data_IF_812005526874
#
_entry.id   IF_812005526874
#
_cell.length_a   1.000
_cell.length_b   1.000
_cell.length_c   1.000
_cell.angle_alpha   90.00
_cell.angle_beta   90.00
_cell.angle_gamma   90.00
#
_symmetry.space_group_name_H-M   'P 1'
#
loop_
_entity.id
_entity.type
_entity.pdbx_description
1 polymer ?
#
# COMPACT_ATOMS: atom_id res chain seq x y z
N UNK A 1 54.51 33.44 7.82
CA UNK A 1 52.90 32.71 8.76
C UNK A 1 52.19 32.47 8.21
N UNK A 2 51.59 32.51 6.67
CA UNK A 2 51.01 32.27 6.12
C UNK A 2 50.31 30.30 5.51
N UNK A 3 52.02 29.80 5.61
CA UNK A 3 51.77 28.26 5.55
C UNK A 3 51.19 27.27 7.21
N UNK A 4 51.45 27.69 8.01
CA UNK A 4 50.88 27.02 9.15
C UNK A 4 49.57 26.73 9.32
N UNK A 5 48.51 28.16 8.48
CA UNK A 5 46.87 27.94 8.61
C UNK A 5 46.93 27.53 7.29
N UNK A 6 47.51 26.89 6.25
CA UNK A 6 46.63 26.54 4.60
C UNK A 6 46.90 24.75 5.11
N UNK A 7 47.66 24.18 5.59
CA UNK A 7 48.06 22.59 5.80
C UNK A 7 46.50 22.38 6.95
N UNK A 8 45.98 23.05 8.04
CA UNK A 8 45.05 22.54 8.65
C UNK A 8 43.95 22.85 7.35
N UNK A 9 43.65 23.89 6.94
CA UNK A 9 42.42 24.01 5.96
C UNK A 9 42.18 23.31 4.81
N UNK A 10 43.39 22.48 4.11
CA UNK A 10 43.33 21.35 3.17
C UNK A 10 42.25 20.42 4.08
N UNK A 11 43.64 20.43 5.27
CA UNK A 11 42.77 18.98 5.97
C UNK A 11 41.23 18.67 6.25
N UNK A 12 40.31 20.04 6.80
CA UNK A 12 39.25 20.59 6.84
C UNK A 12 38.67 20.01 5.41
N UNK A 13 38.80 20.35 4.76
CA UNK A 13 38.18 20.44 3.30
C UNK A 13 38.40 18.91 2.90
N UNK A 14 39.82 18.56 2.82
CA UNK A 14 39.52 17.17 2.05
C UNK A 14 38.69 16.44 3.40
N UNK A 15 38.57 16.51 4.44
CA UNK A 15 37.71 15.55 5.70
C UNK A 15 36.40 15.86 5.07
N UNK A 16 36.15 17.13 4.57
CA UNK A 16 34.49 17.53 4.41
C UNK A 16 34.50 16.77 3.17
N UNK A 17 35.21 17.06 2.19
CA UNK A 17 35.14 16.36 0.69
C UNK A 17 35.01 14.56 0.95
N UNK A 18 35.53 14.26 1.86
CA UNK A 18 35.18 12.75 1.86
C UNK A 18 33.81 12.14 2.80
N UNK A 19 33.48 13.21 3.67
CA UNK A 19 31.84 13.05 4.72
C UNK A 19 31.04 13.60 3.45
N UNK A 20 31.17 14.27 2.33
CA UNK A 20 30.05 14.77 1.12
C UNK A 20 30.05 13.48 0.20
N UNK A 21 31.40 12.64 0.15
CA UNK A 21 31.25 11.46 -0.97
C UNK A 21 30.82 10.05 -0.03
N UNK A 22 31.16 10.12 0.94
CA UNK A 22 30.54 9.11 1.63
C UNK A 22 29.02 9.52 1.76
N UNK A 23 28.38 10.27 2.19
CA UNK A 23 27.13 10.51 2.64
C UNK A 23 26.11 10.62 0.98
N UNK A 24 26.75 11.09 -0.22
CA UNK A 24 26.49 10.68 -1.34
C UNK A 24 25.87 9.38 -1.74
N UNK A 25 27.31 8.45 -1.39
CA UNK A 25 26.92 7.35 -1.68
C UNK A 25 26.32 6.64 -0.95
N UNK A 26 26.12 6.78 0.18
CA UNK A 26 24.92 6.32 1.57
C UNK A 26 23.95 6.52 0.84
N UNK A 27 23.26 7.80 0.24
CA UNK A 27 22.29 8.24 -0.16
C UNK A 27 21.65 7.26 -1.49
N UNK A 28 22.71 6.91 -2.66
CA UNK A 28 22.45 6.33 -3.61
C UNK A 28 22.23 5.20 -3.41
N UNK A 29 22.25 4.73 -2.29
CA UNK A 29 22.23 3.30 -2.09
C UNK A 29 21.36 2.68 -1.17
N UNK A 30 20.49 3.71 -0.69
CA UNK A 30 18.85 3.59 0.25
C UNK A 30 18.28 3.06 -0.31
N UNK A 31 17.81 1.83 0.38
CA UNK A 31 16.39 0.99 -0.02
C UNK A 31 15.36 1.29 0.32
N UNK A 32 13.93 1.74 0.24
CA UNK A 32 12.80 1.76 0.50
C UNK A 32 12.20 0.52 0.47
N UNK A 33 11.61 -0.16 1.60
CA UNK A 33 10.93 -1.30 1.87
C UNK A 33 9.50 -1.09 2.04
N UNK A 34 8.73 -1.36 1.19
CA UNK A 34 7.35 -1.13 0.66
C UNK A 34 6.59 -2.66 0.80
N UNK A 35 5.59 -2.38 1.75
CA UNK A 35 4.72 -3.52 1.71
C UNK A 35 2.98 -2.99 1.80
N UNK A 36 2.86 -3.61 0.34
CA UNK A 36 1.71 -3.39 -0.37
C UNK A 36 0.41 -4.29 0.10
N UNK A 37 -1.12 -3.92 1.01
CA UNK A 37 -1.94 -4.77 1.46
C UNK A 37 -2.82 -4.92 0.61
N UNK A 38 -3.17 -6.08 0.02
CA UNK A 38 -4.05 -6.64 -0.82
C UNK A 38 -5.43 -7.93 -0.59
N UNK A 39 -6.36 -7.58 -1.45
CA UNK A 39 -7.41 -8.67 -1.32
C UNK A 39 -6.66 -10.24 -1.19
N UNK A 40 -7.61 -10.84 -1.34
CA UNK A 40 -7.32 -12.66 -1.47
C UNK A 40 -6.31 -12.75 -2.85
N UNK A 41 -5.72 -13.70 -2.59
CA UNK A 41 -4.69 -14.69 -3.78
C UNK A 41 -5.08 -14.34 -4.87
N UNK A 42 -6.24 -14.77 -4.57
CA UNK A 42 -6.83 -14.93 -6.87
C UNK A 42 -8.21 -13.88 -6.91
N UNK A 43 -7.27 -12.51 -6.24
CA UNK A 43 -8.31 -11.42 -6.23
C UNK A 43 -7.14 -10.43 -7.93
N UNK A 44 -8.03 -9.68 -7.93
CA UNK A 44 -7.46 -8.47 -9.03
C UNK A 44 -6.52 -8.00 -8.42
N UNK A 45 -6.87 -7.21 -7.25
CA UNK A 45 -5.84 -6.23 -6.30
C UNK A 45 -4.26 -7.23 -5.77
N UNK A 46 -4.83 -8.57 -5.90
CA UNK A 46 -3.56 -9.40 -5.60
C UNK A 46 -2.87 -9.65 -7.07
N UNK A 47 -2.99 -9.67 -8.28
CA UNK A 47 -2.60 -9.39 -9.56
C UNK A 47 -2.11 -8.44 -9.70
N UNK A 48 -2.65 -7.51 -9.67
CA UNK A 48 -2.29 -5.83 -9.92
C UNK A 48 -0.98 -5.49 -9.10
N UNK A 49 -0.94 -6.08 -7.49
CA UNK A 49 -0.09 -5.23 -6.49
C UNK A 49 1.14 -6.27 -7.39
N UNK A 50 0.85 -7.30 -7.65
CA UNK A 50 2.13 -8.18 -7.50
C UNK A 50 2.86 -7.65 -9.38
N UNK A 51 2.18 -7.26 -10.45
CA UNK A 51 2.76 -6.60 -11.79
C UNK A 51 3.29 -5.22 -11.46
N UNK A 52 2.55 -4.26 -10.59
CA UNK A 52 2.99 -3.62 -10.09
C UNK A 52 4.55 -3.47 -9.30
N UNK A 53 4.60 -4.20 -8.72
CA UNK A 53 5.98 -4.15 -7.86
C UNK A 53 6.70 -4.99 -8.63
N UNK A 54 6.65 -5.61 -9.53
CA UNK A 54 7.59 -6.13 -11.04
C UNK A 54 7.77 -5.53 -11.20
N UNK A 55 7.30 -4.35 -12.07
CA UNK A 55 7.68 -2.95 -12.78
C UNK A 55 8.03 -2.04 -12.09
N UNK A 56 7.89 -1.28 -10.91
CA UNK A 56 8.70 -1.12 -9.93
C UNK A 56 9.90 -1.30 -9.73
N UNK A 57 10.14 -2.66 -9.24
CA UNK A 57 11.21 -3.29 -9.06
C UNK A 57 11.86 -3.30 -10.21
N UNK A 58 12.09 -3.43 -11.09
CA UNK A 58 12.29 -2.98 -12.25
C UNK A 58 13.39 -1.78 -12.68
N UNK A 59 12.47 -1.20 -12.65
CA UNK A 59 12.54 0.57 -12.96
C UNK A 59 13.36 1.30 -11.92
N UNK A 60 13.00 1.08 -10.86
CA UNK A 60 13.14 1.44 -9.15
C UNK A 60 14.08 0.68 -8.66
N UNK A 61 15.15 0.35 -8.84
CA UNK A 61 15.66 -0.91 -7.64
C UNK A 61 15.80 -0.48 -6.31
N UNK A 62 15.76 0.63 -6.00
CA UNK A 62 15.60 1.17 -4.45
C UNK A 62 14.52 1.02 -4.06
N UNK A 63 13.33 0.88 -5.01
CA UNK A 63 12.32 0.31 -3.82
C UNK A 63 12.13 -1.22 -4.39
N UNK A 64 11.93 -1.83 -2.98
CA UNK A 64 11.68 -2.92 -2.62
C UNK A 64 10.65 -3.19 -2.27
N UNK A 65 9.91 -4.16 -2.89
CA UNK A 65 8.35 -4.69 -2.20
C UNK A 65 8.60 -5.92 -1.23
N UNK A 66 8.51 -6.02 -0.43
CA UNK A 66 8.28 -7.16 0.29
C UNK A 66 6.50 -8.01 0.10
N UNK A 67 6.81 -9.01 -0.05
CA UNK A 67 5.65 -9.82 -0.56
C UNK A 67 4.98 -10.16 0.90
N UNK A 68 4.18 -9.62 1.72
CA UNK A 68 3.35 -9.82 2.45
C UNK A 68 2.33 -10.94 2.19
N UNK A 69 2.30 -11.85 2.43
CA UNK A 69 1.08 -12.43 2.64
C UNK A 69 -0.01 -12.36 3.53
N UNK A 70 -1.06 -11.42 2.43
CA UNK A 70 -1.79 -10.87 3.07
C UNK A 70 -3.02 -11.58 3.25
N UNK A 71 -3.28 -12.82 4.10
CA UNK A 71 -4.04 -13.00 5.17
C UNK A 71 -4.92 -11.90 5.97
N UNK A 72 -5.71 -11.04 5.04
CA UNK A 72 -6.04 -9.96 6.10
C UNK A 72 -6.24 -10.38 7.63
N UNK A 73 -5.24 -10.06 8.45
CA UNK A 73 -5.79 -9.87 9.74
C UNK A 73 -6.70 -8.99 9.99
N UNK A 74 -7.79 -9.39 11.04
CA UNK A 74 -8.51 -8.62 11.93
C UNK A 74 -7.67 -7.27 12.08
N UNK A 75 -6.29 -7.38 12.21
CA UNK A 75 -5.71 -6.47 13.43
C UNK A 75 -5.02 -5.14 12.36
N UNK A 76 -4.83 -6.16 10.44
CA UNK A 76 -4.96 -4.80 9.96
C UNK A 76 -5.78 -3.22 9.86
N UNK A 77 -6.77 -3.94 9.80
CA UNK A 77 -7.95 -3.22 9.40
C UNK A 77 -8.15 -2.20 10.81
N UNK A 78 -7.83 -2.38 12.23
CA UNK A 78 -7.39 -1.69 13.33
C UNK A 78 -6.81 -0.75 13.18
N UNK A 79 -5.97 -1.06 12.46
CA UNK A 79 -4.38 -0.29 12.16
C UNK A 79 -4.69 0.72 10.74
N UNK A 80 -5.43 0.51 10.12
CA UNK A 80 -5.64 1.57 8.83
C UNK A 80 -7.11 2.13 8.32
N UNK A 81 -8.23 1.59 9.03
CA UNK A 81 -9.49 1.97 9.14
C UNK A 81 -10.54 1.16 10.11
N UNK A 82 -10.57 2.05 11.20
CA UNK A 82 -11.86 1.20 11.66
C UNK A 82 -13.17 0.77 11.04
N UNK A 83 -13.83 -0.16 10.43
CA UNK A 83 -15.07 -0.12 10.64
C UNK A 83 -15.79 -0.21 11.98
N UNK A 84 -16.58 0.75 11.78
CA UNK A 84 -17.34 0.62 13.12
C UNK A 84 -18.59 0.92 12.37
N UNK A 85 -19.69 -0.30 12.58
CA UNK A 85 -20.77 -0.77 12.52
C UNK A 85 -21.72 0.18 13.09
N UNK A 86 -22.39 1.06 13.14
CA UNK A 86 -23.46 2.16 14.10
C UNK A 86 -24.17 0.96 13.36
N UNK A 87 -25.14 0.39 14.28
CA UNK A 87 -26.48 -0.03 13.44
C UNK A 87 -27.59 1.28 13.51
N UNK A 88 -27.65 2.36 14.34
CA UNK A 88 -28.49 3.53 14.10
C UNK A 88 -28.04 4.37 12.49
N UNK A 89 -27.05 4.21 12.11
CA UNK A 89 -26.59 4.91 10.59
C UNK A 89 -26.19 4.00 9.77
N UNK A 90 -26.98 3.87 8.89
CA UNK A 90 -26.88 3.30 7.29
C UNK A 90 -25.57 4.00 6.69
N UNK A 91 -25.01 4.16 7.28
CA UNK A 91 -23.11 4.48 6.44
C UNK A 91 -22.17 3.36 7.42
N UNK A 92 -21.83 2.66 6.20
CA UNK A 92 -20.23 2.72 6.59
C UNK A 92 -19.28 3.64 6.01
N UNK A 93 -18.67 3.73 7.24
CA UNK A 93 -17.48 4.82 6.71
C UNK A 93 -16.35 3.85 6.93
N UNK A 94 -15.57 3.53 5.78
CA UNK A 94 -13.85 3.52 5.76
C UNK A 94 -13.34 4.90 6.25
N UNK A 95 -12.69 4.71 7.35
CA UNK A 95 -11.85 5.38 8.42
C UNK A 95 -10.39 5.70 8.02
N UNK A 96 -9.99 6.05 6.70
CA UNK A 96 -8.64 5.98 6.83
C UNK A 96 -7.71 7.10 7.96
N UNK A 97 -6.59 6.05 8.23
CA UNK A 97 -5.66 6.80 9.11
C UNK A 97 -5.20 8.68 8.77
N UNK A 98 -5.20 9.60 9.00
CA UNK A 98 -5.06 10.97 8.74
C UNK A 98 -3.77 11.14 8.13
N UNK A 99 -3.14 10.28 8.49
CA UNK A 99 -1.82 10.08 7.69
C UNK A 99 -1.44 9.10 6.01
N UNK A 100 -2.52 8.68 5.40
CA UNK A 100 -3.10 8.50 4.62
C UNK A 100 -3.18 9.32 3.20
N UNK A 101 -2.32 9.17 2.05
CA UNK A 101 -2.38 10.36 1.14
C UNK A 101 -2.57 9.41 -0.31
N UNK A 102 -3.39 9.76 -0.94
CA UNK A 102 -3.96 9.39 -2.46
C UNK A 102 -2.54 9.72 -3.09
N UNK A 103 -2.44 8.50 -3.94
CA UNK A 103 -1.24 8.06 -4.76
C UNK A 103 -1.82 8.73 -6.20
N UNK A 104 -2.67 7.62 -6.46
CA UNK A 104 -3.25 7.67 -7.89
C UNK A 104 -4.50 7.23 -8.15
N UNK A 105 -5.77 7.34 -9.00
CA UNK A 105 -6.92 6.88 -9.00
C UNK A 105 -6.84 5.81 -10.55
N UNK A 106 -7.24 4.20 -9.81
CA UNK A 106 -6.73 3.42 -10.93
C UNK A 106 -7.76 3.22 -11.77
N UNK A 107 -8.87 2.50 -11.11
CA UNK A 107 -10.09 1.85 -12.68
C UNK A 107 -11.30 1.94 -10.95
N UNK A 108 -12.75 2.45 -11.87
CA UNK A 108 -13.68 2.17 -10.99
C UNK A 108 -13.97 0.77 -10.66
N UNK A 109 -14.36 0.64 -9.31
CA UNK A 109 -15.04 -1.20 -9.31
C UNK A 109 -16.65 -0.54 -9.34
N UNK A 110 -16.88 -1.67 -10.10
CA UNK A 110 -18.42 -2.13 -10.01
C UNK A 110 -19.10 -3.00 -9.19
N UNK A 111 -20.61 -2.46 -8.67
CA UNK A 111 -21.10 -3.72 -7.73
C UNK A 111 -21.43 -4.69 -7.69
N UNK A 112 -20.83 -6.25 -8.30
CA UNK A 112 -21.23 -7.21 -9.61
C UNK A 112 -22.74 -7.87 -8.03
N UNK A 113 -23.94 -7.87 -8.55
CA UNK A 113 -24.67 -8.79 -8.34
C UNK A 113 -25.19 -9.92 -9.05
N UNK A 114 -24.87 -11.12 -9.14
CA UNK A 114 -24.39 -12.27 -9.64
C UNK A 114 -25.58 -13.24 -9.28
N UNK A 115 -26.32 -13.57 -9.79
CA UNK A 115 -27.89 -14.51 -9.40
C UNK A 115 -27.55 -15.93 -11.01
N UNK A 116 -27.91 -16.73 -10.52
CA UNK A 116 -28.51 -18.35 -11.42
C UNK A 116 -29.47 -18.29 -12.18
N UNK A 117 -29.79 -17.81 -13.13
CA UNK A 117 -30.54 -17.71 -14.36
C UNK A 117 -32.14 -18.42 -13.41
N UNK A 118 -32.00 -19.75 -12.49
CA UNK A 118 -33.20 -20.45 -12.50
C UNK A 118 -33.28 -20.09 -10.48
N UNK A 119 -32.56 -18.70 -10.47
CA UNK A 119 -32.64 -18.45 -8.84
C UNK A 119 -33.70 -18.11 -8.32
N UNK A 120 -34.79 -17.53 -9.15
CA UNK A 120 -36.02 -16.77 -9.02
C UNK A 120 -35.66 -15.20 -8.71
N UNK A 121 -34.08 -14.84 -8.92
CA UNK A 121 -33.95 -13.01 -8.68
C UNK A 121 -33.34 -12.68 -9.48
N UNK A 122 -34.70 -11.38 -9.81
CA UNK A 122 -34.54 -10.27 -10.62
C UNK A 122 -33.77 -9.52 -10.29
N UNK A 123 -34.52 -8.76 -8.90
CA UNK A 123 -33.31 -7.77 -8.49
C UNK A 123 -33.30 -7.43 -7.05
N UNK A 124 -33.10 -7.08 -6.21
CA UNK A 124 -32.38 -6.85 -5.10
C UNK A 124 -33.77 -6.86 -4.21
N UNK A 125 -34.51 -6.98 -4.33
CA UNK A 125 -35.90 -7.13 -3.42
C UNK A 125 -35.81 -8.80 -3.42
N UNK A 126 -35.90 -9.44 -4.29
CA UNK A 126 -35.56 -11.23 -4.63
C UNK A 126 -34.96 -11.56 -3.65
N UNK A 127 -34.00 -11.08 -3.16
CA UNK A 127 -32.62 -11.52 -1.87
C UNK A 127 -33.37 -12.01 -0.68
N UNK A 128 -34.60 -11.74 -0.22
CA UNK A 128 -35.38 -11.33 0.95
C UNK A 128 -35.44 -13.52 1.20
N UNK A 129 -35.08 -14.13 2.09
CA UNK A 129 -35.11 -14.96 2.68
C UNK A 129 -34.33 -15.71 1.44
N UNK A 130 -33.17 -15.75 0.97
CA UNK A 130 -32.47 -16.51 0.26
C UNK A 130 -31.07 -16.61 0.66
N UNK A 131 -30.41 -17.77 0.19
CA UNK A 131 -28.80 -17.60 0.60
C UNK A 131 -28.17 -17.27 -0.34
N UNK A 132 -27.41 -15.89 0.25
CA UNK A 132 -26.39 -15.06 -0.44
C UNK A 132 -24.91 -15.06 0.24
N UNK A 133 -24.33 -15.71 -1.07
CA UNK A 133 -22.39 -15.57 -0.67
C UNK A 133 -22.20 -14.10 -0.65
N UNK A 134 -21.85 -13.81 0.80
CA UNK A 134 -20.97 -12.57 1.14
C UNK A 134 -19.54 -12.89 0.44
N UNK A 135 -18.90 -11.59 0.27
CA UNK A 135 -17.35 -11.36 0.68
C UNK A 135 -17.00 -11.80 1.85
N UNK A 136 -15.33 -12.14 1.91
CA UNK A 136 -14.75 -12.28 3.45
C UNK A 136 -14.65 -11.41 3.93
N UNK A 137 -14.79 -11.66 5.43
CA UNK A 137 -15.08 -11.03 6.50
C UNK A 137 -13.98 -9.62 6.31
N UNK A 138 -14.58 -8.31 6.56
CA UNK A 138 -13.61 -6.83 6.25
C UNK A 138 -13.41 -6.99 4.98
N UNK A 139 -13.62 -7.27 4.01
CA UNK A 139 -14.21 -6.93 2.15
C UNK A 139 -15.46 -5.39 2.44
#
# INVERSE_FOLDING_TARGET
MQTKLTLPLVMISVLAAIAFGWQWVRENQRTYNLTMTTGGKDGEYHAFATALAEVVTKHEPQIKFQSSKVRVPRKIWNGWAGVRWNWRSSKVILLFKPSARAVAYLFPEVFHLIALENSGIAGVADLRGKRIALMPEGS
#
